data_IF_216455413034
#
_entry.id   IF_216455413034
#
_cell.length_a   1.000
_cell.length_b   1.000
_cell.length_c   1.000
_cell.angle_alpha   90.00
_cell.angle_beta   90.00
_cell.angle_gamma   90.00
#
_symmetry.space_group_name_H-M   'P 1'
#
loop_
_entity.id
_entity.type
_entity.pdbx_description
1 polymer ?
#
# COMPACT_ATOMS: atom_id res chain seq x y z
N UNK A 1 2.27 -48.11 6.15
CA UNK A 1 3.07 -46.55 6.53
C UNK A 1 1.66 -45.49 6.57
N UNK A 2 1.51 -45.02 7.58
CA UNK A 2 0.22 -44.27 7.76
C UNK A 2 0.53 -43.06 6.74
N UNK A 3 -0.13 -42.31 5.89
CA UNK A 3 -0.41 -40.88 5.16
C UNK A 3 -0.75 -40.19 6.49
N UNK A 4 -0.02 -39.68 7.35
CA UNK A 4 -0.16 -38.63 8.15
C UNK A 4 -0.28 -37.08 7.02
N UNK A 5 -1.72 -37.00 6.92
CA UNK A 5 -2.35 -35.70 5.89
C UNK A 5 -1.99 -34.73 7.06
N UNK A 6 -0.43 -34.16 6.83
CA UNK A 6 -0.48 -32.82 8.22
C UNK A 6 -1.73 -31.25 7.85
N UNK A 7 -2.15 -32.30 8.86
CA UNK A 7 -3.61 -31.11 9.60
C UNK A 7 -2.95 -29.41 9.60
N UNK A 8 -3.82 -28.95 8.29
CA UNK A 8 -3.46 -27.39 7.93
C UNK A 8 -4.67 -26.82 9.06
N UNK A 9 -4.00 -26.08 9.88
CA UNK A 9 -4.87 -25.18 10.29
C UNK A 9 -5.27 -23.29 9.71
N UNK A 10 -6.01 -22.90 10.01
CA UNK A 10 -6.20 -21.49 8.77
C UNK A 10 -6.77 -20.76 10.18
N UNK A 11 -5.87 -19.43 10.59
CA UNK A 11 -6.44 -18.34 10.98
C UNK A 11 -7.04 -17.03 10.10
N UNK A 12 -8.20 -16.39 10.68
CA UNK A 12 -8.16 -15.55 9.76
C UNK A 12 -8.56 -14.31 10.34
N UNK A 13 -8.11 -13.05 9.67
CA UNK A 13 -8.45 -11.84 10.68
C UNK A 13 -7.08 -10.86 10.26
N UNK A 14 -6.50 -9.99 11.50
CA UNK A 14 -5.50 -9.31 11.17
C UNK A 14 -3.95 -9.54 11.15
N UNK A 15 -3.01 -8.73 10.47
CA UNK A 15 -1.87 -8.51 10.68
C UNK A 15 -1.22 -7.51 10.59
N UNK A 16 -0.59 -7.11 11.57
CA UNK A 16 -0.12 -5.55 11.89
C UNK A 16 0.95 -5.05 12.88
N UNK A 17 1.51 -4.06 12.80
CA UNK A 17 2.74 -3.95 13.34
C UNK A 17 2.26 -3.53 15.02
N UNK A 18 3.05 -4.24 15.78
CA UNK A 18 2.20 -3.67 17.47
C UNK A 18 3.67 -2.81 17.77
N UNK A 19 3.14 -1.53 18.31
CA UNK A 19 3.98 -0.41 18.98
C UNK A 19 4.17 -1.03 20.25
N UNK A 20 5.37 -1.78 20.90
CA UNK A 20 4.99 -2.08 22.10
C UNK A 20 5.95 -0.99 23.25
N UNK A 21 5.59 -0.47 24.03
CA UNK A 21 6.38 0.67 24.89
C UNK A 21 7.70 -0.25 25.15
N UNK A 22 8.56 0.59 25.21
CA UNK A 22 10.38 0.04 25.14
C UNK A 22 10.48 0.38 26.73
N UNK A 23 9.30 0.58 27.38
CA UNK A 23 10.05 0.81 28.97
C UNK A 23 8.42 -0.02 29.12
N UNK A 24 8.41 -0.59 30.19
CA UNK A 24 7.61 -1.57 31.15
C UNK A 24 6.56 -0.87 32.21
N UNK A 25 5.17 -1.43 32.30
CA UNK A 25 4.55 -0.80 32.96
C UNK A 25 4.45 0.88 33.17
N UNK A 26 4.45 1.55 31.69
CA UNK A 26 3.96 2.88 31.73
C UNK A 26 2.65 2.66 30.47
N UNK A 27 1.84 3.71 30.76
CA UNK A 27 0.81 3.70 29.95
C UNK A 27 1.37 4.51 28.25
N UNK A 28 0.60 4.01 27.79
CA UNK A 28 0.41 3.84 26.24
C UNK A 28 0.88 6.24 25.96
N UNK A 29 0.18 6.72 27.38
CA UNK A 29 0.44 8.27 27.07
C UNK A 29 1.97 8.65 27.07
N UNK A 30 2.19 8.16 28.71
CA UNK A 30 3.64 7.79 28.88
C UNK A 30 4.96 7.71 28.03
N UNK A 31 4.78 6.25 27.30
CA UNK A 31 5.84 6.49 26.83
C UNK A 31 6.36 7.20 25.68
N UNK A 32 7.18 7.20 26.09
CA UNK A 32 8.34 8.22 24.88
C UNK A 32 9.25 7.32 23.48
N UNK A 33 8.81 5.96 24.07
CA UNK A 33 9.65 4.78 22.53
C UNK A 33 9.13 3.62 22.53
N UNK A 34 8.64 3.26 21.45
CA UNK A 34 8.44 2.14 21.35
C UNK A 34 9.33 1.06 20.57
N UNK A 35 8.86 -0.43 20.77
CA UNK A 35 9.30 -1.55 20.03
C UNK A 35 8.53 -1.76 18.58
N UNK A 36 9.02 -1.87 17.76
CA UNK A 36 7.95 -2.76 16.56
C UNK A 36 8.17 -3.95 16.52
N UNK A 37 6.88 -4.95 16.35
CA UNK A 37 6.83 -5.84 16.47
C UNK A 37 5.70 -6.55 15.14
N UNK A 38 5.87 -7.59 15.01
CA UNK A 38 4.88 -7.96 13.86
C UNK A 38 3.67 -8.85 15.02
N UNK A 39 2.47 -8.40 14.80
CA UNK A 39 1.35 -8.77 15.65
C UNK A 39 -0.02 -8.93 14.92
N UNK A 40 -0.97 -9.10 15.55
CA UNK A 40 -2.44 -9.49 15.23
C UNK A 40 -2.75 -10.71 15.86
N UNK A 41 -3.75 -10.64 16.99
CA UNK A 41 -3.97 -12.06 17.42
C UNK A 41 -4.19 -13.31 16.56
N UNK A 42 -4.83 -13.41 15.23
CA UNK A 42 -4.75 -14.35 14.07
C UNK A 42 -3.89 -15.07 13.63
N UNK A 43 -2.65 -13.64 13.45
CA UNK A 43 -1.88 -13.71 12.69
C UNK A 43 -0.65 -14.23 13.60
N UNK A 44 -0.52 -14.08 15.02
CA UNK A 44 0.41 -14.49 16.15
C UNK A 44 0.04 -16.03 16.51
N UNK A 45 -1.56 -16.47 16.09
CA UNK A 45 -1.95 -17.97 16.23
C UNK A 45 -1.36 -18.73 15.15
N UNK A 46 -1.87 -18.17 13.92
CA UNK A 46 -1.27 -18.92 12.75
C UNK A 46 0.75 -19.04 13.02
N UNK A 47 1.13 -18.18 13.15
CA UNK A 47 3.04 -18.05 13.42
C UNK A 47 3.59 -18.98 14.38
N UNK A 48 2.48 -19.34 15.88
CA UNK A 48 2.90 -20.08 16.63
C UNK A 48 2.63 -21.70 16.12
N UNK A 49 1.64 -21.86 15.39
CA UNK A 49 1.01 -23.09 14.67
C UNK A 49 2.93 -23.33 14.07
N UNK A 50 2.90 -22.54 13.16
CA UNK A 50 4.11 -23.04 12.34
C UNK A 50 5.28 -22.75 12.82
N UNK A 51 5.86 -22.33 13.83
CA UNK A 51 6.69 -22.91 14.78
C UNK A 51 6.94 -23.83 15.56
N UNK A 52 6.08 -24.68 15.73
CA UNK A 52 5.76 -25.75 16.33
C UNK A 52 5.72 -26.79 15.86
N UNK A 53 6.19 -26.72 14.17
CA UNK A 53 5.92 -27.84 13.55
C UNK A 53 4.42 -28.47 12.97
N UNK A 54 3.64 -27.38 13.42
CA UNK A 54 2.26 -27.21 12.68
C UNK A 54 2.35 -26.86 11.02
N UNK A 55 1.29 -27.13 10.15
CA UNK A 55 1.05 -26.46 9.11
C UNK A 55 -0.18 -25.44 9.73
N UNK A 56 0.21 -24.30 9.16
CA UNK A 56 -1.12 -23.20 8.65
C UNK A 56 -0.92 -22.40 8.04
N UNK A 57 -2.00 -21.90 7.61
CA UNK A 57 -2.58 -20.73 6.70
C UNK A 57 -3.20 -19.56 7.27
N UNK A 58 -2.66 -18.48 6.96
CA UNK A 58 -3.05 -16.81 7.13
C UNK A 58 -4.17 -16.49 6.17
N UNK A 59 -5.58 -16.24 6.32
CA UNK A 59 -6.45 -15.80 5.42
C UNK A 59 -6.06 -13.81 5.66
N UNK A 60 -5.89 -13.11 4.57
CA UNK A 60 -5.97 -11.85 4.63
C UNK A 60 -6.40 -11.03 3.22
N UNK A 61 -6.92 -10.05 3.07
CA UNK A 61 -7.64 -9.88 1.49
C UNK A 61 -6.37 -9.07 1.04
N UNK A 62 -6.13 -8.17 1.97
CA UNK A 62 -5.08 -7.06 0.93
C UNK A 62 -4.20 -7.03 2.13
N UNK A 63 -2.14 -7.37 1.76
CA UNK A 63 -1.27 -6.75 2.70
C UNK A 63 -0.77 -5.57 1.87
N UNK A 64 -1.05 -4.48 2.79
CA UNK A 64 -0.56 -3.10 2.09
C UNK A 64 0.56 -2.36 2.98
N UNK A 65 2.31 -1.93 2.29
CA UNK A 65 3.11 -1.80 2.61
C UNK A 65 3.87 -0.30 2.02
N UNK A 66 4.55 -0.18 2.51
CA UNK A 66 5.68 0.67 2.30
C UNK A 66 6.97 1.05 2.51
N UNK A 67 8.24 1.97 2.18
CA UNK A 67 9.68 1.34 1.80
C UNK A 67 10.39 1.48 3.56
N UNK A 68 9.51 2.10 4.37
CA UNK A 68 10.21 2.92 5.17
C UNK A 68 10.37 1.86 6.39
N UNK A 69 9.82 0.42 6.20
CA UNK A 69 9.95 -0.52 7.06
C UNK A 69 11.32 -1.57 6.80
N UNK A 70 11.99 -0.93 5.43
CA UNK A 70 13.28 -1.77 4.75
C UNK A 70 14.42 -1.11 5.17
N UNK A 71 14.37 -0.27 5.70
CA UNK A 71 15.20 0.69 6.71
C UNK A 71 16.49 0.27 7.11
N UNK A 72 15.81 -0.29 8.47
CA UNK A 72 16.90 -0.75 9.94
C UNK A 72 16.33 -2.09 10.40
N UNK A 73 16.90 -2.94 10.56
CA UNK A 73 16.82 -4.02 11.60
C UNK A 73 15.85 -3.64 12.81
N UNK A 74 15.70 -4.07 13.52
CA UNK A 74 14.62 -5.59 13.10
C UNK A 74 13.33 -5.35 12.10
N UNK A 75 13.20 -4.03 11.61
CA UNK A 75 11.56 -3.99 11.17
C UNK A 75 11.74 -4.48 9.75
N UNK A 76 12.73 -4.38 9.06
CA UNK A 76 13.20 -5.04 7.86
C UNK A 76 13.07 -6.31 7.65
N UNK A 77 13.37 -6.99 8.79
CA UNK A 77 13.33 -8.92 8.66
C UNK A 77 11.64 -8.96 8.91
N UNK A 78 11.35 -8.24 10.31
CA UNK A 78 9.58 -8.72 10.25
C UNK A 78 9.07 -8.26 8.58
N UNK A 79 9.57 -7.37 8.23
CA UNK A 79 8.46 -6.86 7.18
C UNK A 79 8.52 -7.56 6.03
N UNK A 80 9.47 -8.44 5.41
CA UNK A 80 9.65 -9.33 4.93
C UNK A 80 8.91 -10.71 5.10
N UNK A 81 8.97 -11.10 6.48
CA UNK A 81 8.73 -12.35 7.21
C UNK A 81 6.83 -12.01 6.96
N UNK A 82 6.32 -11.00 7.56
CA UNK A 82 5.19 -10.53 7.49
C UNK A 82 4.54 -10.64 5.60
N UNK A 83 5.22 -9.99 4.47
CA UNK A 83 5.42 -9.89 3.24
C UNK A 83 5.09 -11.45 2.54
N UNK A 84 5.90 -11.94 2.85
CA UNK A 84 5.78 -13.37 2.90
C UNK A 84 4.97 -14.42 2.94
N UNK A 85 4.76 -14.16 4.58
CA UNK A 85 3.11 -14.94 4.96
C UNK A 85 1.77 -14.06 4.30
N UNK A 86 1.73 -13.21 3.92
CA UNK A 86 0.49 -12.64 3.56
C UNK A 86 0.52 -12.99 1.83
N UNK A 87 1.65 -13.23 0.75
CA UNK A 87 1.54 -14.37 -0.06
C UNK A 87 1.32 -15.57 -0.28
N UNK A 88 1.53 -16.10 0.69
CA UNK A 88 1.34 -17.70 0.86
C UNK A 88 -0.08 -18.27 1.21
N UNK A 89 -0.81 -16.92 2.48
CA UNK A 89 -2.04 -16.61 2.48
C UNK A 89 -2.97 -16.35 0.90
N UNK A 90 -2.39 -16.20 0.12
CA UNK A 90 -2.91 -15.70 -1.26
C UNK A 90 -3.70 -13.92 -1.37
N UNK A 91 -3.13 -13.48 0.17
CA UNK A 91 -3.77 -12.17 0.20
C UNK A 91 -2.97 -11.57 -1.47
N UNK A 92 -3.23 -9.97 -1.58
CA UNK A 92 -2.88 -8.97 -2.82
C UNK A 92 -1.78 -8.31 -2.23
N UNK A 93 -0.40 -8.65 -2.52
CA UNK A 93 0.41 -7.26 -2.08
C UNK A 93 0.37 -6.24 -2.52
N UNK A 94 0.17 -4.99 -1.74
CA UNK A 94 -0.07 -3.65 -2.41
C UNK A 94 1.51 -3.04 -1.99
N UNK A 95 1.85 -2.46 -2.46
CA UNK A 95 3.12 -1.27 -2.45
C UNK A 95 2.88 -0.02 -2.72
N UNK A 96 3.19 0.97 -2.00
CA UNK A 96 3.38 2.57 -1.86
C UNK A 96 4.79 2.44 -1.70
N UNK A 97 5.96 2.67 -2.32
CA UNK A 97 7.09 2.96 -1.95
C UNK A 97 7.10 4.30 -0.74
N UNK A 98 6.68 5.04 -1.36
CA UNK A 98 6.18 6.33 -0.57
C UNK A 98 7.87 6.94 0.20
N UNK A 99 8.36 7.44 -0.82
CA UNK A 99 9.88 7.93 -1.03
C UNK A 99 10.13 9.05 0.33
N UNK A 100 11.02 8.32 1.46
CA UNK A 100 11.65 9.46 2.44
C UNK A 100 12.94 9.65 2.49
N UNK A 101 13.60 10.42 1.84
CA UNK A 101 15.16 10.27 1.31
C UNK A 101 15.95 10.96 2.30
N UNK A 102 15.78 11.43 3.66
CA UNK A 102 16.09 12.09 4.95
C UNK A 102 16.41 10.58 5.92
N UNK A 103 15.48 9.30 5.73
CA UNK A 103 15.38 8.29 6.63
C UNK A 103 16.82 7.33 5.68
N UNK A 104 17.21 7.45 4.76
CA UNK A 104 17.69 6.55 4.30
C UNK A 104 19.42 7.12 4.14
N UNK A 105 20.19 6.47 4.39
CA UNK A 105 21.75 6.60 4.26
C UNK A 105 22.30 7.03 3.08
N UNK A 106 21.57 7.01 1.81
CA UNK A 106 21.97 7.49 0.90
C UNK A 106 20.23 7.42 -0.59
N UNK A 107 20.46 8.25 -1.35
CA UNK A 107 19.64 8.10 -2.36
C UNK A 107 19.77 6.85 -2.92
N UNK A 108 20.59 6.10 -3.41
CA UNK A 108 20.79 4.63 -4.13
C UNK A 108 20.68 3.62 -2.99
N UNK A 109 20.91 4.13 -1.52
CA UNK A 109 20.65 3.05 -1.09
C UNK A 109 19.07 2.82 -0.62
N UNK A 110 18.38 4.11 -0.65
CA UNK A 110 16.59 3.99 -1.17
C UNK A 110 16.35 3.37 -2.44
N UNK A 111 17.01 3.80 -3.38
CA UNK A 111 16.06 2.46 -4.51
C UNK A 111 16.50 1.55 -4.43
N UNK A 112 17.77 1.26 -3.98
CA UNK A 112 18.28 -0.31 -3.79
C UNK A 112 16.89 -1.08 -2.86
N UNK A 113 17.12 -0.47 -1.85
CA UNK A 113 15.61 -0.99 -1.04
C UNK A 113 14.50 -0.83 -1.35
N UNK A 114 13.96 -0.02 -1.88
CA UNK A 114 12.50 -0.12 -2.87
C UNK A 114 12.67 -0.92 -3.73
N UNK A 115 13.63 -1.11 -4.80
CA UNK A 115 14.03 -2.23 -5.61
C UNK A 115 13.65 -3.70 -5.16
N UNK A 116 14.23 -3.92 -4.13
CA UNK A 116 14.80 -5.25 -3.59
C UNK A 116 13.47 -6.30 -3.20
N UNK A 117 12.00 -5.61 -2.94
CA UNK A 117 10.87 -6.37 -2.97
C UNK A 117 9.76 -5.62 -3.85
N UNK A 118 10.36 -5.00 -5.05
CA UNK A 118 9.40 -4.56 -6.12
C UNK A 118 8.76 -5.44 -7.09
N UNK A 119 9.56 -6.77 -7.46
CA UNK A 119 8.91 -8.50 -7.98
C UNK A 119 7.92 -8.75 -6.61
N UNK A 120 7.32 -8.91 -5.78
CA UNK A 120 7.03 -9.14 -4.62
C UNK A 120 5.78 -9.01 -4.86
N UNK A 121 5.33 -7.12 -5.18
CA UNK A 121 3.87 -6.63 -5.17
C UNK A 121 3.06 -7.11 -6.60
N UNK A 122 2.14 -6.83 -6.46
CA UNK A 122 0.67 -7.10 -7.20
C UNK A 122 0.01 -5.93 -7.60
N UNK A 123 0.03 -5.04 -6.52
CA UNK A 123 -0.24 -3.83 -7.01
C UNK A 123 0.59 -2.98 -6.27
N UNK A 124 1.02 -2.34 -7.41
CA UNK A 124 2.23 -0.90 -6.70
C UNK A 124 1.32 0.54 -7.23
N UNK A 125 1.49 1.57 -6.38
CA UNK A 125 1.01 3.05 -6.57
C UNK A 125 2.34 3.57 -6.41
N UNK A 126 3.18 4.58 -7.17
CA UNK A 126 3.87 5.72 -7.33
C UNK A 126 3.52 6.86 -7.80
N UNK A 127 3.87 7.78 -7.31
CA UNK A 127 3.64 9.69 -8.28
C UNK A 127 4.78 9.58 -9.19
N UNK A 128 4.56 10.77 -9.96
CA UNK A 128 6.17 10.69 -10.75
C UNK A 128 6.59 11.33 -10.56
N UNK A 129 7.26 11.78 -9.75
CA UNK A 129 8.83 12.14 -8.83
C UNK A 129 9.37 10.80 -8.18
N UNK A 130 7.91 10.00 -7.91
CA UNK A 130 9.04 8.59 -7.61
C UNK A 130 9.14 7.99 -9.01
N UNK A 131 8.59 8.19 -9.89
CA UNK A 131 8.59 7.34 -11.02
C UNK A 131 10.27 7.98 -11.34
N UNK A 132 10.62 9.34 -11.54
CA UNK A 132 11.47 10.05 -11.69
C UNK A 132 13.07 9.54 -10.90
N UNK A 133 12.68 9.75 -9.45
CA UNK A 133 13.57 9.65 -8.65
C UNK A 133 14.61 7.59 -8.92
N UNK A 134 12.91 7.01 -9.18
CA UNK A 134 13.35 5.16 -9.05
C UNK A 134 14.30 5.08 -10.07
N UNK A 135 13.88 5.42 -11.86
CA UNK A 135 14.48 5.45 -12.67
C UNK A 135 15.41 6.24 -13.29
N UNK A 136 15.32 7.27 -12.40
CA UNK A 136 16.85 8.34 -12.90
C UNK A 136 15.96 9.27 -14.57
N UNK A 137 14.21 8.67 -15.25
CA UNK A 137 14.35 8.61 -16.48
C UNK A 137 12.91 10.27 -16.18
N UNK A 138 12.51 10.66 -17.53
CA UNK A 138 11.53 11.14 -17.19
C UNK A 138 9.70 10.38 -17.46
N UNK A 139 9.51 11.03 -15.82
CA UNK A 139 8.17 10.46 -16.09
C UNK A 139 6.88 10.22 -16.74
N UNK A 140 6.85 11.34 -17.29
CA UNK A 140 5.81 11.16 -18.72
C UNK A 140 6.33 10.30 -19.82
N UNK A 141 7.00 9.76 -19.77
CA UNK A 141 7.86 8.97 -20.87
C UNK A 141 6.97 7.62 -20.78
N UNK A 142 6.70 7.30 -21.47
CA UNK A 142 6.13 5.51 -20.72
C UNK A 142 6.60 4.49 -21.14
N UNK A 143 7.70 4.42 -21.77
CA UNK A 143 8.91 3.52 -21.71
C UNK A 143 9.66 3.21 -20.45
N UNK A 144 9.92 4.89 -19.59
CA UNK A 144 9.95 4.75 -18.36
C UNK A 144 9.32 4.79 -17.77
N UNK A 145 8.36 4.61 -17.43
CA UNK A 145 7.18 3.85 -16.84
C UNK A 145 7.20 2.38 -16.91
N UNK A 146 6.80 2.21 -18.27
CA UNK A 146 7.00 0.48 -17.99
C UNK A 146 8.20 -0.53 -18.09
N UNK A 147 9.71 0.77 -17.59
CA UNK A 147 10.43 -0.27 -16.95
C UNK A 147 10.06 -0.45 -15.76
N UNK A 148 9.40 -0.35 -14.81
CA UNK A 148 8.92 -0.65 -13.32
C UNK A 148 8.03 -1.17 -13.58
N UNK A 149 7.48 -2.15 -14.71
CA UNK A 149 6.35 -3.22 -14.53
C UNK A 149 7.06 -4.76 -14.57
N UNK A 150 6.68 -5.54 -14.12
CA UNK A 150 7.32 -6.83 -14.23
C UNK A 150 5.89 -7.93 -14.46
N UNK A 151 5.80 -8.80 -14.65
CA UNK A 151 5.08 -9.76 -15.11
C UNK A 151 4.16 -10.51 -13.99
N UNK A 152 4.48 -10.26 -12.70
CA UNK A 152 3.84 -10.82 -11.84
C UNK A 152 2.61 -9.49 -11.67
N UNK A 153 2.75 -8.68 -11.65
CA UNK A 153 2.42 -7.35 -11.33
C UNK A 153 0.77 -7.55 -11.92
N UNK A 154 -0.30 -7.01 -11.23
CA UNK A 154 -1.43 -6.62 -11.98
C UNK A 154 -1.64 -5.72 -12.28
N UNK A 155 -0.98 -4.63 -11.35
CA UNK A 155 -1.90 -3.15 -11.61
C UNK A 155 -0.67 -2.26 -11.27
N UNK A 156 -0.40 -1.82 -12.03
CA UNK A 156 0.78 0.06 -11.49
C UNK A 156 -0.47 1.39 -12.10
N UNK A 157 0.25 2.14 -11.02
CA UNK A 157 -0.70 3.36 -10.74
C UNK A 157 0.44 4.46 -10.83
N UNK A 158 0.16 5.42 -11.43
CA UNK A 158 0.97 6.79 -11.52
C UNK A 158 0.00 7.49 -10.69
N UNK A 159 0.01 8.43 -9.93
CA UNK A 159 -0.07 9.52 -9.36
C UNK A 159 0.10 11.15 -10.24
N UNK A 160 -0.27 12.16 -10.73
CA UNK A 160 0.35 12.97 -11.30
C UNK A 160 0.17 14.34 -10.43
N UNK A 161 -0.23 14.24 -9.00
CA UNK A 161 -1.02 15.38 -8.70
C UNK A 161 -2.31 15.72 -9.14
N UNK A 162 -2.97 17.27 -8.93
CA UNK A 162 -3.89 17.64 -10.18
C UNK A 162 -4.37 17.02 -10.87
N UNK A 163 -2.97 16.51 -11.75
CA UNK A 163 -3.84 15.94 -13.17
C UNK A 163 -4.51 14.72 -13.21
N UNK A 164 -4.43 13.76 -11.98
CA UNK A 164 -5.21 12.61 -11.76
C UNK A 164 -4.00 11.54 -11.65
N UNK A 165 -4.01 10.70 -12.46
CA UNK A 165 -3.60 8.88 -12.54
C UNK A 165 -3.57 8.40 -13.50
N UNK A 166 -2.58 7.79 -14.01
CA UNK A 166 -1.90 6.94 -15.03
C UNK A 166 -1.69 5.36 -14.09
N UNK A 167 -2.87 4.91 -15.10
CA UNK A 167 -2.74 2.98 -14.80
C UNK A 167 -2.40 1.90 -15.76
N UNK A 168 -2.03 1.39 -15.34
CA UNK A 168 -0.98 0.05 -16.27
C UNK A 168 -1.41 -1.14 -15.67
N UNK A 169 -2.29 -2.23 -16.73
CA UNK A 169 -1.95 -3.84 -16.22
C UNK A 169 -1.65 -4.44 -17.93
N UNK A 170 -1.96 -5.82 -17.42
CA UNK A 170 -1.73 -6.40 -19.11
C UNK A 170 -2.43 -5.96 -19.85
N UNK A 171 -3.73 -5.70 -19.56
CA UNK A 171 -4.98 -5.93 -20.76
C UNK A 171 -5.28 -4.27 -20.94
N UNK A 172 -4.71 -3.19 -20.36
CA UNK A 172 -5.41 -2.13 -20.56
C UNK A 172 -4.35 -1.04 -19.88
N UNK A 173 -4.60 0.05 -20.28
CA UNK A 173 -4.06 1.12 -19.79
C UNK A 173 -4.72 2.58 -20.32
N UNK A 174 -4.02 3.46 -18.99
CA UNK A 174 -5.02 4.95 -19.37
C UNK A 174 -4.75 5.96 -18.68
N UNK A 175 -5.61 7.12 -18.26
CA UNK A 175 -5.44 8.28 -17.86
C UNK A 175 -6.74 8.52 -16.95
N UNK A 176 -6.88 9.18 -15.77
CA UNK A 176 -8.32 9.34 -14.99
C UNK A 176 -7.62 10.85 -14.45
N UNK A 177 -8.59 11.98 -14.75
CA UNK A 177 -8.62 13.51 -14.89
C UNK A 177 -8.56 13.67 -13.53
N UNK A 178 -7.65 14.57 -12.83
CA UNK A 178 -7.64 14.52 -11.23
C UNK A 178 -8.63 15.43 -10.83
N UNK A 179 -8.17 16.20 -9.66
CA UNK A 179 -9.51 17.67 -9.19
C UNK A 179 -8.47 18.66 -9.06
N UNK A 180 -8.59 20.04 -9.76
CA UNK A 180 -7.63 20.95 -9.20
C UNK A 180 -8.56 21.70 -8.10
N UNK A 181 -7.86 22.04 -6.96
CA UNK A 181 -7.92 22.43 -5.63
C UNK A 181 -7.23 23.39 -4.67
N UNK A 182 -7.70 24.40 -4.12
CA UNK A 182 -6.71 25.01 -3.28
C UNK A 182 -6.32 24.32 -2.17
N UNK A 183 -4.67 24.21 -2.73
CA UNK A 183 -3.59 23.24 -1.80
C UNK A 183 -3.82 23.62 -0.07
N UNK A 184 -3.76 23.46 0.86
CA UNK A 184 -3.05 23.85 2.49
C UNK A 184 -1.98 22.63 2.56
N UNK A 185 -2.15 21.62 2.48
CA UNK A 185 -1.21 20.65 3.25
C UNK A 185 -0.81 19.36 2.04
N UNK A 186 0.20 18.58 1.43
CA UNK A 186 0.28 17.48 0.70
C UNK A 186 -0.02 16.20 1.27
N UNK A 187 0.45 16.46 2.38
CA UNK A 187 0.35 15.25 3.56
C UNK A 187 -0.49 14.15 3.51
N UNK A 188 -0.64 12.83 3.54
CA UNK A 188 -1.68 11.87 2.76
C UNK A 188 -2.64 12.04 2.00
N UNK A 189 -2.34 12.40 1.21
CA UNK A 189 -3.17 12.54 -0.37
C UNK A 189 -3.03 11.44 -1.15
N UNK A 190 -1.60 10.68 -1.18
CA UNK A 190 -1.47 9.41 -1.75
C UNK A 190 -1.72 8.61 -0.66
N UNK A 191 -1.67 8.83 0.38
CA UNK A 191 -2.25 7.18 1.51
C UNK A 191 -4.05 7.56 1.48
N UNK A 192 -4.13 8.80 1.41
CA UNK A 192 -6.13 8.44 0.58
C UNK A 192 -6.33 8.08 -0.58
N UNK A 193 -5.49 8.43 -1.34
CA UNK A 193 -5.96 7.92 -2.69
C UNK A 193 -5.75 6.05 -2.41
N UNK A 194 -4.48 5.49 -2.31
CA UNK A 194 -4.37 4.35 -2.02
C UNK A 194 -5.69 3.70 -0.84
N UNK A 195 -5.96 4.25 0.02
CA UNK A 195 -6.80 4.05 0.56
C UNK A 195 -8.02 3.45 0.21
N UNK A 196 -8.32 4.48 -0.70
CA UNK A 196 -9.89 4.47 -1.32
C UNK A 196 -9.75 3.47 -2.22
N UNK A 197 -8.52 3.37 -3.48
CA UNK A 197 -8.73 2.45 -4.73
C UNK A 197 -8.51 0.71 -3.84
N UNK A 198 -7.90 0.25 -2.41
CA UNK A 198 -7.48 -0.83 -1.94
C UNK A 198 -8.92 -1.19 -1.89
N UNK A 199 -9.81 0.53 -0.81
CA UNK A 199 -11.16 -0.42 -0.41
C UNK A 199 -12.03 -0.93 -1.96
N UNK A 200 -11.91 -0.56 -2.32
CA UNK A 200 -12.70 -0.79 -4.14
C UNK A 200 -12.10 -2.11 -4.41
N UNK A 201 -10.89 -2.44 -4.57
CA UNK A 201 -10.16 -3.69 -5.06
C UNK A 201 -11.02 -5.14 -3.88
N UNK A 202 -10.99 -4.50 -2.54
CA UNK A 202 -11.13 -5.16 -1.64
C UNK A 202 -12.77 -5.95 -1.47
N UNK A 203 -13.59 -4.91 -2.16
CA UNK A 203 -14.97 -4.90 -2.45
C UNK A 203 -15.34 -5.39 -3.48
N UNK A 204 -14.54 -5.23 -4.58
CA UNK A 204 -14.64 -6.32 -5.69
C UNK A 204 -13.46 -6.50 -6.33
N UNK A 205 -12.43 -7.81 -6.45
CA UNK A 205 -11.59 -7.61 -6.72
C UNK A 205 -11.73 -8.03 -8.39
N UNK A 206 -12.92 -8.22 -8.99
CA UNK A 206 -12.95 -8.00 -10.70
C UNK A 206 -12.57 -7.25 -11.37
N UNK A 207 -12.56 -5.73 -10.76
CA UNK A 207 -12.33 -4.63 -11.00
C UNK A 207 -11.07 -4.54 -11.52
N UNK A 208 -9.97 -5.26 -11.12
CA UNK A 208 -8.65 -5.39 -11.71
C UNK A 208 -8.81 -5.56 -12.92
N UNK A 209 -9.64 -6.40 -13.81
CA UNK A 209 -9.56 -7.08 -15.32
C UNK A 209 -10.75 -5.97 -15.63
N UNK A 210 -11.24 -4.82 -15.14
CA UNK A 210 -12.98 -4.36 -15.76
C UNK A 210 -12.43 -2.75 -16.01
N UNK A 211 -11.66 -2.38 -16.72
CA UNK A 211 -11.94 -1.03 -16.74
C UNK A 211 -11.95 -0.23 -16.50
N UNK A 212 -13.99 -0.10 -17.04
CA UNK A 212 -15.00 0.86 -17.03
C UNK A 212 -15.24 0.99 -15.58
N UNK A 213 -14.99 -0.04 -14.41
CA UNK A 213 -14.82 -0.37 -13.00
C UNK A 213 -14.18 0.53 -12.46
N UNK A 214 -12.47 0.33 -12.64
CA UNK A 214 -11.31 0.43 -12.26
C UNK A 214 -11.12 1.79 -12.59
N UNK A 215 -11.50 2.69 -13.44
CA UNK A 215 -11.79 4.00 -13.96
C UNK A 215 -12.81 4.95 -12.98
N UNK A 216 -13.89 4.57 -12.10
CA UNK A 216 -14.62 4.54 -11.80
C UNK A 216 -13.65 4.55 -10.19
N UNK A 217 -13.33 3.68 -9.78
CA UNK A 217 -12.37 3.21 -8.25
C UNK A 217 -11.50 4.58 -8.53
N UNK A 218 -10.55 4.70 -9.32
CA UNK A 218 -9.50 5.39 -9.51
C UNK A 218 -10.54 7.21 -9.51
N UNK A 219 -11.38 7.53 -10.24
CA UNK A 219 -11.83 8.90 -9.94
C UNK A 219 -12.01 9.07 -8.73
N UNK A 220 -12.68 8.19 -8.04
CA UNK A 220 -13.12 8.21 -6.71
C UNK A 220 -11.76 8.51 -5.67
N UNK A 221 -10.78 7.71 -6.18
CA UNK A 221 -9.49 7.83 -5.84
C UNK A 221 -8.97 9.37 -5.30
N UNK A 222 -9.03 9.95 -7.20
CA UNK A 222 -8.19 11.02 -7.44
C UNK A 222 -8.90 11.95 -6.33
N UNK A 223 -10.46 11.86 -6.27
CA UNK A 223 -11.54 13.07 -4.65
C UNK A 223 -11.12 12.70 -4.03
N UNK A 224 -10.70 11.59 -3.68
CA UNK A 224 -10.20 11.47 -1.81
C UNK A 224 -8.53 12.19 -1.72
N UNK A 225 -8.01 11.46 -2.67
CA UNK A 225 -6.69 12.59 -2.78
C UNK A 225 -6.60 13.73 -2.50
N UNK A 226 -7.28 14.46 -3.78
CA UNK A 226 -7.77 16.33 -3.78
C UNK A 226 -8.10 16.76 -2.11
N UNK A 227 -9.05 15.92 -1.70
CA UNK A 227 -9.76 16.88 -0.49
C UNK A 227 -9.07 16.52 0.49
N UNK A 228 -8.00 15.50 0.69
CA UNK A 228 -6.88 15.55 1.58
C UNK A 228 -6.07 16.50 1.60
N UNK A 229 -5.94 17.21 0.54
CA UNK A 229 -4.75 18.29 0.35
C UNK A 229 -5.53 19.32 1.04
N UNK A 230 -6.87 19.88 1.17
CA UNK A 230 -7.47 21.06 1.69
C UNK A 230 -7.55 21.10 2.89
N UNK A 231 -7.05 20.73 3.75
CA UNK A 231 -7.13 20.55 5.36
C UNK A 231 -5.65 20.06 5.93
N UNK A 232 -4.84 20.59 6.67
CA UNK A 232 -3.83 20.31 7.27
C UNK A 232 -3.94 19.09 7.93
N UNK A 233 -2.64 18.08 8.09
CA UNK A 233 -2.41 17.00 8.10
C UNK A 233 -2.45 15.93 7.81
N UNK A 234 -2.42 14.46 7.40
CA UNK A 234 -2.51 13.32 7.10
C UNK A 234 -3.94 13.04 7.35
N UNK A 235 -4.06 11.84 8.75
CA UNK A 235 -5.00 11.50 9.60
C UNK A 235 -6.41 12.41 9.06
N UNK A 236 -6.23 13.39 9.95
CA UNK A 236 -7.89 14.65 10.13
C UNK A 236 -8.49 15.06 8.59
N UNK A 237 -6.94 15.07 7.80
CA UNK A 237 -8.19 15.29 6.23
C UNK A 237 -8.53 14.49 5.21
N UNK A 238 -8.21 13.06 6.15
CA UNK A 238 -9.26 11.78 5.68
C UNK A 238 -10.57 11.84 5.06
N UNK A 239 -10.88 12.10 4.06
CA UNK A 239 -12.47 12.13 3.78
C UNK A 239 -13.66 10.68 3.85
N UNK A 240 -14.25 11.08 4.24
CA UNK A 240 -15.81 10.12 3.84
C UNK A 240 -16.35 9.89 2.76
N UNK A 241 -16.92 8.43 2.61
CA UNK A 241 -16.89 7.98 1.35
C UNK A 241 -18.33 9.55 0.90
N UNK A 242 -19.11 9.85 1.32
CA UNK A 242 -20.19 11.26 1.23
C UNK A 242 -19.65 12.57 0.69
N UNK A 243 -18.35 12.84 1.46
CA UNK A 243 -17.59 14.04 1.23
C UNK A 243 -17.09 13.79 -0.52
N UNK A 244 -16.42 12.72 -0.57
CA UNK A 244 -15.68 12.10 -1.50
C UNK A 244 -17.06 12.14 -2.82
N UNK A 245 -18.11 11.51 -2.85
CA UNK A 245 -19.22 11.55 -3.76
C UNK A 245 -19.99 12.88 -3.77
N UNK A 246 -20.21 13.25 -2.66
CA UNK A 246 -20.63 15.06 -3.07
C UNK A 246 -19.74 15.94 -3.77
N UNK A 247 -18.55 16.30 -3.26
CA UNK A 247 -17.28 16.16 -4.18
C UNK A 247 -17.01 16.31 -5.73
N UNK A 248 -17.21 15.22 -6.25
CA UNK A 248 -17.06 14.40 -7.66
C UNK A 248 -18.34 14.74 -8.27
N UNK A 249 -19.36 15.15 -7.80
CA UNK A 249 -20.81 15.41 -8.29
C UNK A 249 -21.05 16.69 -8.17
N UNK A 250 -20.33 17.56 -7.42
CA UNK A 250 -20.28 19.01 -7.87
C UNK A 250 -19.17 20.13 -8.27
N UNK A 251 -18.39 18.76 -9.05
CA UNK A 251 -16.83 18.90 -9.69
C UNK A 251 -17.50 18.89 -11.21
N UNK A 252 -18.60 17.72 -11.53
CA UNK A 252 -19.20 17.64 -12.72
C UNK A 252 -20.14 18.76 -13.54
N UNK A 253 -20.68 19.12 -12.18
CA UNK A 253 -21.43 20.39 -12.57
C UNK A 253 -21.02 21.55 -12.77
N UNK A 254 -19.98 21.88 -12.79
CA UNK A 254 -19.06 23.22 -13.59
C UNK A 254 -18.40 23.07 -15.17
#
# INVERSE_FOLDING_TARGET
MGNSTETLIIAFGEMLIDFVPDTAGVSLAESTAFIKAPGGAPANVACSIAKLGGNSAFIGKIFHYGSISLISEPCRSAHLAAMKSAKQAGALLSYDPNVRLPLWSSHEACRSGIKSIWFDADFIKVSDDEVQFLTQGDPEKEEVVMSLWHDKLKMLVITDGEKGCRYFSKNFKGRVTGFSVKVVDTTGAGDSFVGAILTAVAKDPSILDNEPKFREALTFANACGAICTTKKGAIPALPTVSQAQEFISSSKAK
#
